data_IF_937668218041
#
_entry.id   IF_937668218041
#
_cell.length_a   1.000
_cell.length_b   1.000
_cell.length_c   1.000
_cell.angle_alpha   90.00
_cell.angle_beta   90.00
_cell.angle_gamma   90.00
#
_symmetry.space_group_name_H-M   'P 1'
#
loop_
_entity.id
_entity.type
_entity.pdbx_description
1 polymer ?
#
# COMPACT_ATOMS: atom_id res chain seq x y z
N UNK A 1 -10.63 -1.50 6.63
CA UNK A 1 -9.78 -2.22 5.68
C UNK A 1 -10.36 -3.81 6.36
N UNK A 2 -10.88 -4.81 5.60
CA UNK A 2 -11.31 -6.20 5.92
C UNK A 2 -9.82 -7.11 6.47
N UNK A 3 -10.07 -7.96 7.12
CA UNK A 3 -9.42 -9.17 6.66
C UNK A 3 -10.25 -9.99 6.41
N UNK A 4 -9.23 -11.59 5.65
CA UNK A 4 -9.83 -12.53 5.85
C UNK A 4 -9.05 -13.70 5.81
N UNK A 5 -9.93 -14.64 6.13
CA UNK A 5 -9.47 -15.95 7.40
C UNK A 5 -8.33 -16.93 6.25
N UNK A 6 -7.37 -17.18 7.00
CA UNK A 6 -7.37 -17.27 8.46
C UNK A 6 -6.85 -15.74 9.14
N UNK A 7 -6.21 -15.22 8.88
CA UNK A 7 -5.89 -13.77 9.69
C UNK A 7 -6.94 -13.09 9.71
N UNK A 8 -8.45 -13.38 10.18
CA UNK A 8 -9.15 -12.26 10.54
C UNK A 8 -9.38 -12.86 12.05
N UNK A 9 -8.65 -13.45 12.71
CA UNK A 9 -8.62 -13.66 13.86
C UNK A 9 -8.16 -12.87 15.13
N UNK A 10 -8.17 -12.75 16.09
CA UNK A 10 -8.04 -11.38 16.97
C UNK A 10 -6.22 -11.72 17.44
N UNK A 11 -5.75 -12.97 16.94
CA UNK A 11 -3.83 -13.13 17.34
C UNK A 11 -3.12 -12.44 16.88
N UNK A 12 -4.05 -12.45 15.09
CA UNK A 12 -2.93 -11.72 14.05
C UNK A 12 -3.25 -10.49 14.79
N UNK A 13 -4.10 -9.62 14.93
CA UNK A 13 -3.99 -7.93 15.29
C UNK A 13 -3.97 -7.54 16.48
N UNK A 14 -3.61 -8.38 17.58
CA UNK A 14 -3.15 -8.33 19.05
C UNK A 14 -1.82 -7.77 19.40
N UNK A 15 -1.95 -6.42 19.69
CA UNK A 15 -1.22 -5.66 20.18
C UNK A 15 -1.12 -4.43 18.90
N UNK A 16 -2.34 -4.08 18.33
CA UNK A 16 -2.31 -3.28 17.33
C UNK A 16 -2.42 -2.14 17.74
N UNK A 17 -3.72 -2.18 18.94
CA UNK A 17 -4.05 -1.14 19.70
C UNK A 17 -2.90 0.15 20.45
N UNK A 18 -1.88 -0.45 20.44
CA UNK A 18 -0.46 0.29 21.13
C UNK A 18 -0.15 1.23 20.20
N UNK A 19 -0.42 1.39 18.97
CA UNK A 19 0.20 1.79 18.15
C UNK A 19 -0.92 3.06 17.21
N UNK A 20 0.00 4.43 17.02
CA UNK A 20 -1.66 4.95 16.32
C UNK A 20 -1.03 4.86 14.95
N UNK A 21 -0.50 3.91 14.38
CA UNK A 21 -0.41 3.96 12.99
C UNK A 21 0.27 3.01 12.53
N UNK A 22 0.13 2.30 11.49
CA UNK A 22 0.62 1.16 10.77
C UNK A 22 0.85 1.71 9.18
N UNK A 23 1.98 0.40 8.85
CA UNK A 23 2.18 1.06 7.28
C UNK A 23 1.48 -0.39 6.91
N UNK A 24 0.83 -0.33 5.55
CA UNK A 24 -0.36 -1.10 4.75
C UNK A 24 0.47 -1.11 3.47
N UNK A 25 0.70 -2.54 3.31
CA UNK A 25 1.03 -2.94 1.94
C UNK A 25 0.15 -3.30 1.10
N UNK A 26 0.08 -3.32 0.43
CA UNK A 26 -0.82 -3.83 -0.87
C UNK A 26 -0.63 -3.35 -2.40
N UNK A 27 -1.46 -4.26 -3.38
CA UNK A 27 -0.99 -4.40 -4.81
C UNK A 27 -1.87 -3.64 -5.74
N UNK A 28 -1.13 -3.01 -6.29
CA UNK A 28 -1.60 -2.22 -7.59
C UNK A 28 -1.61 -3.47 -8.91
N UNK A 29 -2.92 -3.99 -8.09
CA UNK A 29 -3.07 -5.64 -9.44
C UNK A 29 -3.32 -5.12 -10.37
N UNK A 30 -4.16 -3.48 -10.89
CA UNK A 30 -4.23 -2.94 -12.28
C UNK A 30 -3.07 -2.53 -12.81
N UNK A 31 -2.15 -2.32 -12.12
CA UNK A 31 -1.18 -1.93 -12.35
C UNK A 31 0.44 -3.06 -13.29
N UNK A 32 -0.26 -4.57 -13.09
CA UNK A 32 0.38 -5.23 -13.00
C UNK A 32 0.90 -5.41 -14.81
N UNK A 33 2.22 -5.66 -15.40
CA UNK A 33 2.62 -6.08 -16.69
C UNK A 33 3.46 -7.00 -16.41
N UNK A 34 3.35 -8.06 -17.93
CA UNK A 34 3.97 -8.74 -18.15
C UNK A 34 5.20 -8.26 -18.13
N UNK A 35 5.63 -7.16 -18.82
CA UNK A 35 6.94 -6.81 -18.95
C UNK A 35 7.10 -5.14 -18.09
N UNK A 36 7.91 -5.26 -16.94
CA UNK A 36 8.32 -4.13 -16.09
C UNK A 36 8.95 -2.93 -16.78
N UNK A 37 8.24 -2.07 -16.57
CA UNK A 37 9.10 -0.55 -17.20
C UNK A 37 9.55 -0.43 -16.38
N UNK A 38 10.98 0.17 -16.59
CA UNK A 38 12.80 0.60 -16.36
C UNK A 38 12.47 2.10 -15.76
N UNK A 39 11.45 2.77 -16.15
CA UNK A 39 11.21 4.40 -16.18
C UNK A 39 9.87 4.75 -16.96
N UNK A 40 9.40 5.96 -15.62
CA UNK A 40 8.59 6.06 -15.97
C UNK A 40 8.49 7.84 -16.36
N UNK A 41 7.28 8.31 -16.30
CA UNK A 41 6.82 9.89 -16.09
C UNK A 41 5.72 10.27 -15.22
N UNK A 42 5.99 10.94 -14.00
CA UNK A 42 5.47 10.89 -12.58
C UNK A 42 4.61 12.32 -13.43
N UNK A 43 3.39 12.57 -13.02
CA UNK A 43 2.87 13.75 -12.96
C UNK A 43 3.29 14.92 -11.79
N UNK A 44 3.94 14.61 -10.81
CA UNK A 44 4.87 15.69 -10.17
C UNK A 44 5.71 16.31 -10.62
N UNK A 45 6.38 15.71 -11.69
CA UNK A 45 7.63 16.19 -12.46
C UNK A 45 7.27 16.96 -14.00
N UNK A 46 5.84 17.48 -13.84
CA UNK A 46 5.67 18.22 -15.25
C UNK A 46 5.30 17.24 -15.84
N UNK A 47 5.25 15.78 -16.09
CA UNK A 47 4.94 15.07 -17.10
C UNK A 47 5.52 14.47 -18.59
N UNK A 48 6.23 15.73 -18.27
CA UNK A 48 6.94 15.47 -20.17
C UNK A 48 8.71 14.89 -19.50
N UNK A 49 8.74 14.83 -18.28
CA UNK A 49 10.27 14.26 -17.75
C UNK A 49 9.93 12.63 -17.38
N UNK A 50 10.99 12.20 -18.01
CA UNK A 50 10.69 10.71 -17.56
C UNK A 50 12.14 10.24 -16.24
N UNK A 51 11.92 9.61 -15.63
CA UNK A 51 12.80 9.16 -14.31
C UNK A 51 12.91 7.66 -14.25
N UNK A 52 14.07 7.18 -13.53
CA UNK A 52 14.00 5.41 -13.30
C UNK A 52 12.88 5.29 -12.29
N UNK A 53 12.19 4.04 -12.51
CA UNK A 53 10.90 3.45 -11.84
C UNK A 53 11.23 3.49 -10.51
N UNK A 54 12.50 2.96 -9.69
CA UNK A 54 12.80 3.29 -8.57
C UNK A 54 13.14 4.71 -7.48
N UNK A 55 13.48 5.55 -8.26
CA UNK A 55 13.54 7.13 -8.03
C UNK A 55 12.23 7.82 -8.05
N UNK A 56 11.29 6.85 -7.73
CA UNK A 56 9.77 7.45 -8.09
C UNK A 56 8.63 6.38 -7.32
N UNK A 57 7.70 6.88 -6.71
CA UNK A 57 6.51 6.27 -6.25
C UNK A 57 5.50 6.06 -7.31
N UNK A 58 5.58 5.65 -8.51
CA UNK A 58 4.92 5.58 -9.34
C UNK A 58 4.43 3.75 -9.18
N UNK A 59 2.77 3.71 -9.50
CA UNK A 59 2.44 2.41 -9.09
C UNK A 59 2.73 1.24 -10.51
N UNK A 60 3.22 1.74 -11.75
CA UNK A 60 3.51 0.56 -12.75
C UNK A 60 4.99 -0.02 -12.33
N UNK A 61 5.79 -0.66 -11.62
CA UNK A 61 6.72 -1.09 -11.04
C UNK A 61 6.68 -2.94 -11.30
N UNK A 62 8.18 -3.64 -11.46
CA UNK A 62 8.57 -4.84 -11.41
C UNK A 62 7.98 -5.54 -10.54
N UNK A 63 7.99 -5.00 -9.17
CA UNK A 63 6.86 -5.52 -8.35
C UNK A 63 5.98 -4.16 -7.87
N UNK A 64 4.52 -4.29 -7.90
CA UNK A 64 3.44 -3.00 -7.91
C UNK A 64 3.09 -3.15 -6.51
N UNK A 65 4.21 -3.22 -6.04
CA UNK A 65 3.72 -3.20 -4.10
C UNK A 65 3.45 -1.78 -3.69
N UNK A 66 2.81 -1.04 -3.67
CA UNK A 66 2.17 0.27 -2.51
C UNK A 66 2.46 0.16 -1.15
N UNK A 67 2.77 1.39 -0.55
CA UNK A 67 2.90 1.10 0.73
C UNK A 67 2.33 2.72 1.06
N UNK A 68 1.81 2.62 1.90
CA UNK A 68 0.85 4.00 3.08
C UNK A 68 1.34 3.97 4.48
N UNK A 69 1.48 4.93 5.23
CA UNK A 69 0.93 5.09 6.50
C UNK A 69 -0.15 5.65 6.82
N UNK A 70 -0.94 5.12 7.54
CA UNK A 70 -2.07 5.28 7.58
C UNK A 70 -2.46 5.51 9.12
N UNK A 71 -3.10 6.30 10.02
CA UNK A 71 -4.33 6.45 11.32
C UNK A 71 -4.64 4.98 11.58
N UNK A 72 -4.78 4.20 12.66
CA UNK A 72 -4.87 3.13 13.06
C UNK A 72 -6.34 3.69 14.31
N UNK A 73 -7.45 4.10 13.20
CA UNK A 73 -8.89 4.22 14.24
C UNK A 73 -9.38 3.46 15.16
N UNK A 74 -9.51 2.16 14.81
CA UNK A 74 -10.23 1.35 15.49
C UNK A 74 -9.46 -0.48 15.27
N UNK A 75 -9.70 -1.58 15.96
CA UNK A 75 -9.49 -2.32 15.77
C UNK A 75 -10.84 -3.17 16.02
N UNK A 76 -11.25 -4.21 15.16
CA UNK A 76 -12.67 -5.10 15.55
C UNK A 76 -12.11 -6.72 15.01
N UNK A 77 -13.32 -6.97 15.26
CA UNK A 77 -12.97 -8.89 14.68
C UNK A 77 -13.56 -9.12 13.69
N UNK A 78 -11.77 -8.75 12.69
CA UNK A 78 -12.33 -9.33 11.10
C UNK A 78 -12.17 -7.94 10.63
N UNK A 79 -12.06 -6.96 11.02
CA UNK A 79 -12.07 -5.47 10.34
C UNK A 79 -10.72 -4.43 11.25
N UNK A 80 -10.01 -3.53 10.44
CA UNK A 80 -9.22 -2.54 10.68
C UNK A 80 -10.01 -1.11 10.35
N UNK A 81 -10.11 -0.26 11.08
CA UNK A 81 -10.33 0.92 11.03
C UNK A 81 -9.77 2.02 10.66
N UNK A 82 -9.39 2.84 9.85
CA UNK A 82 -7.73 3.45 8.84
C UNK A 82 -8.61 4.70 8.57
N UNK A 83 -7.65 5.56 8.72
CA UNK A 83 -7.90 6.94 8.13
C UNK A 83 -6.33 7.53 7.24
N UNK A 84 -7.13 8.14 6.56
CA UNK A 84 -4.94 8.65 6.12
C UNK A 84 -4.54 7.90 4.45
N UNK A 85 -5.76 7.52 4.00
CA UNK A 85 -5.79 6.78 2.59
C UNK A 85 -6.00 7.98 1.35
#
# INVERSE_FOLDING_TARGET
MELVAPFDQGEAVQGLEEVSHVWLLFLFHMALEDKPRLKVRPPRLGGNQSMGVFATRATHRPNGIGQSVVRLDKVEAGRLWLSGI
#
